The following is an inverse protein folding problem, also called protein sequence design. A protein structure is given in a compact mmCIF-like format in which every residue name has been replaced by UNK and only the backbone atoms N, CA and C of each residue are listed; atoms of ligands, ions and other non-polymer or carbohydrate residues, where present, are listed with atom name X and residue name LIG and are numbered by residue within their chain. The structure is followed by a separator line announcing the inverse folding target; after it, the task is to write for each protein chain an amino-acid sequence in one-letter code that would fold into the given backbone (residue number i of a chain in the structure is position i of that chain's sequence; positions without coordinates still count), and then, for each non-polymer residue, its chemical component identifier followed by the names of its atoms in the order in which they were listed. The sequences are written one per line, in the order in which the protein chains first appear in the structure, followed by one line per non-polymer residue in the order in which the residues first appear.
data_IF_956218760655
#
_entry.id   IF_956218760655
#
_cell.length_a   1.000
_cell.length_b   1.000
_cell.length_c   1.000
_cell.angle_alpha   90.00
_cell.angle_beta   90.00
_cell.angle_gamma   90.00
#
_symmetry.space_group_name_H-M   'P 1'
#
loop_
_entity.id
_entity.type
_entity.pdbx_description
1 polymer ?
#
# COMPACT_ATOMS: atom_id res chain seq x y z
N UNK A 1 -75.09 -32.62 11.87
CA UNK A 1 -75.90 -32.88 12.82
C UNK A 1 -75.29 -34.22 13.55
N UNK A 2 -75.16 -34.18 14.83
CA UNK A 2 -75.88 -35.37 15.52
C UNK A 2 -75.40 -36.85 15.51
N UNK A 3 -74.81 -37.52 16.53
CA UNK A 3 -74.99 -37.88 17.94
C UNK A 3 -73.75 -38.52 18.26
N UNK A 4 -73.24 -38.24 19.40
CA UNK A 4 -72.67 -39.24 20.59
C UNK A 4 -73.41 -40.39 21.26
N UNK A 5 -72.46 -41.21 21.53
CA UNK A 5 -72.84 -42.25 22.64
C UNK A 5 -71.56 -43.14 22.58
N UNK A 6 -70.36 -42.71 23.76
CA UNK A 6 -70.73 -43.63 25.13
C UNK A 6 -70.92 -45.30 25.41
N UNK A 7 -69.75 -45.65 25.61
CA UNK A 7 -70.42 -46.39 27.33
C UNK A 7 -68.02 -47.21 27.11
N UNK A 8 -67.77 -46.55 28.36
CA UNK A 8 -67.34 -47.05 29.38
C UNK A 8 -66.97 -48.85 29.99
N UNK A 9 -66.32 -49.01 30.17
CA UNK A 9 -64.92 -49.78 31.00
C UNK A 9 -64.64 -49.47 32.08
N UNK A 10 -64.42 -49.60 33.33
CA UNK A 10 -63.46 -49.76 34.30
C UNK A 10 -63.13 -50.83 35.04
N UNK A 11 -61.89 -50.76 35.47
CA UNK A 11 -61.66 -51.93 36.59
C UNK A 11 -60.33 -52.84 35.66
N UNK A 12 -59.62 -52.81 36.20
CA UNK A 12 -58.75 -52.57 37.75
C UNK A 12 -57.34 -52.21 38.39
N UNK A 13 -57.75 -51.63 39.18
CA UNK A 13 -55.83 -51.63 40.29
C UNK A 13 -55.39 -52.55 40.82
N UNK A 14 -53.95 -52.81 40.45
CA UNK A 14 -53.47 -53.41 41.36
C UNK A 14 -51.51 -53.51 40.36
N UNK A 15 -50.57 -52.60 40.71
CA UNK A 15 -49.66 -52.59 42.63
C UNK A 15 -48.54 -52.44 42.55
N UNK A 16 -47.90 -51.56 42.85
CA UNK A 16 -46.54 -51.32 43.14
C UNK A 16 -45.32 -51.26 42.34
N UNK A 17 -44.49 -50.20 42.53
CA UNK A 17 -43.25 -50.14 43.24
C UNK A 17 -42.13 -50.23 41.68
N UNK A 18 -41.16 -49.42 41.53
CA UNK A 18 -39.82 -49.36 41.26
C UNK A 18 -39.71 -48.61 40.16
N UNK A 19 -38.90 -48.03 39.23
CA UNK A 19 -37.74 -47.62 39.61
C UNK A 19 -37.54 -46.42 38.90
N UNK A 20 -37.03 -45.37 39.56
CA UNK A 20 -36.67 -43.73 38.83
C UNK A 20 -35.11 -43.90 37.51
N UNK A 21 -35.84 -43.64 36.40
CA UNK A 21 -34.65 -43.04 35.68
C UNK A 21 -34.93 -42.06 35.11
N UNK A 22 -34.44 -40.70 35.28
CA UNK A 22 -34.39 -39.78 35.05
C UNK A 22 -33.16 -39.69 33.76
N UNK A 23 -34.12 -39.07 32.86
CA UNK A 23 -33.85 -38.64 31.06
C UNK A 23 -33.27 -37.32 31.41
N UNK A 24 -32.11 -37.20 31.01
CA UNK A 24 -31.47 -35.80 31.24
C UNK A 24 -31.11 -35.65 30.21
N UNK A 25 -32.06 -34.40 29.14
CA UNK A 25 -31.43 -33.67 28.09
C UNK A 25 -29.63 -33.45 28.00
N UNK A 26 -28.85 -33.69 27.09
CA UNK A 26 -27.91 -33.49 27.35
C UNK A 26 -28.15 -31.92 26.11
N UNK A 27 -27.98 -30.41 26.88
CA UNK A 27 -27.65 -29.12 26.44
C UNK A 27 -26.41 -29.48 26.01
N UNK A 28 -26.37 -29.84 24.57
CA UNK A 28 -24.93 -29.13 24.03
C UNK A 28 -24.72 -27.82 24.27
N UNK A 29 -24.37 -26.93 25.15
CA UNK A 29 -23.57 -25.58 25.15
C UNK A 29 -22.37 -25.69 24.06
N UNK A 30 -22.90 -24.86 23.05
CA UNK A 30 -21.52 -24.78 22.14
C UNK A 30 -20.86 -23.49 23.06
N UNK A 31 -19.73 -23.61 24.03
CA UNK A 31 -19.40 -22.74 25.01
C UNK A 31 -17.93 -22.66 23.41
N UNK A 32 -18.57 -21.18 22.49
CA UNK A 32 -17.24 -20.64 21.93
C UNK A 32 -15.75 -19.93 23.25
N UNK A 33 -14.95 -20.31 22.06
CA UNK A 33 -13.93 -20.18 23.61
C UNK A 33 -14.08 -18.73 23.15
N UNK A 34 -13.99 -18.06 24.37
CA UNK A 34 -13.82 -16.83 24.70
C UNK A 34 -12.71 -16.19 24.60
N UNK A 35 -11.92 -15.40 23.80
CA UNK A 35 -11.47 -14.70 23.12
C UNK A 35 -10.50 -13.95 24.17
N UNK A 36 -9.61 -14.60 25.19
CA UNK A 36 -9.31 -13.73 26.35
C UNK A 36 -8.31 -12.75 25.90
N UNK A 37 -8.56 -11.42 25.88
CA UNK A 37 -7.92 -10.41 25.63
C UNK A 37 -6.68 -10.15 26.52
N UNK A 38 -6.31 -11.05 27.50
CA UNK A 38 -5.19 -11.20 28.53
C UNK A 38 -4.23 -11.74 27.26
N UNK A 39 -4.78 -13.29 27.16
CA UNK A 39 -4.06 -13.90 26.13
C UNK A 39 -3.71 -13.28 24.76
N UNK A 40 -4.50 -12.44 24.10
CA UNK A 40 -4.33 -11.87 23.05
C UNK A 40 -3.16 -10.79 23.19
N UNK A 41 -3.47 -9.96 24.09
CA UNK A 41 -2.46 -9.02 24.27
C UNK A 41 -0.78 -9.76 24.62
N UNK A 42 -0.72 -10.83 25.14
CA UNK A 42 0.14 -11.53 25.19
C UNK A 42 1.04 -12.51 24.32
N UNK A 43 -0.15 -13.12 23.78
CA UNK A 43 0.56 -13.51 21.90
C UNK A 43 0.80 -12.05 21.01
N UNK A 44 0.21 -10.75 21.07
CA UNK A 44 0.67 -9.81 20.41
C UNK A 44 1.74 -9.82 20.70
N UNK A 45 2.33 -9.49 22.21
CA UNK A 45 3.82 -9.61 22.64
C UNK A 45 4.45 -10.66 22.91
N UNK A 46 4.10 -11.75 22.69
CA UNK A 46 5.27 -12.82 21.89
C UNK A 46 5.49 -12.92 20.59
N UNK A 47 4.38 -12.20 19.67
CA UNK A 47 4.58 -11.77 18.33
C UNK A 47 5.63 -10.79 17.92
N UNK A 48 6.02 -9.82 19.35
CA UNK A 48 6.71 -8.96 19.37
C UNK A 48 7.91 -9.55 20.81
N UNK A 49 8.21 -10.90 20.41
CA UNK A 49 9.84 -10.83 21.23
C UNK A 49 10.44 -9.57 20.96
N UNK A 50 10.73 -8.94 22.54
CA UNK A 50 12.02 -8.29 21.99
C UNK A 50 13.22 -8.71 21.86
N UNK A 51 13.49 -8.20 20.46
CA UNK A 51 15.11 -9.04 19.96
C UNK A 51 16.12 -9.15 21.17
N UNK A 52 16.62 -9.98 20.84
CA UNK A 52 17.85 -10.04 21.55
C UNK A 52 18.75 -9.31 22.05
N UNK A 53 19.38 -8.18 22.40
CA UNK A 53 20.32 -6.99 22.17
C UNK A 53 21.11 -7.08 20.78
N UNK A 54 21.75 -8.65 20.70
CA UNK A 54 22.45 -8.88 19.54
C UNK A 54 21.67 -9.00 18.22
N UNK A 55 20.73 -9.32 18.21
CA UNK A 55 19.62 -9.33 16.70
C UNK A 55 19.22 -7.71 16.25
N UNK A 56 18.77 -6.81 17.51
CA UNK A 56 19.30 -5.24 17.17
C UNK A 56 20.29 -4.94 16.71
N UNK A 57 21.27 -4.80 17.41
CA UNK A 57 22.58 -4.32 16.96
C UNK A 57 23.04 -4.45 15.44
N UNK A 58 22.57 -6.21 15.03
CA UNK A 58 23.24 -6.82 13.79
C UNK A 58 22.14 -6.16 12.99
N UNK A 59 20.94 -5.63 13.42
CA UNK A 59 20.03 -4.91 12.21
C UNK A 59 20.42 -3.60 11.90
N UNK A 60 20.58 -2.88 13.07
CA UNK A 60 21.20 -1.58 12.99
C UNK A 60 22.50 -1.49 12.36
N UNK A 61 23.43 -2.07 12.55
CA UNK A 61 24.89 -2.29 11.64
C UNK A 61 24.43 -2.64 10.36
N UNK A 62 23.80 -3.43 9.87
CA UNK A 62 23.04 -3.89 8.12
C UNK A 62 22.70 -2.78 7.71
N UNK A 63 21.30 -2.06 8.04
CA UNK A 63 20.88 -0.99 7.59
C UNK A 63 22.07 0.58 7.75
N UNK A 64 23.31 0.31 8.42
CA UNK A 64 23.52 1.89 8.89
C UNK A 64 23.99 2.44 7.91
N UNK A 65 23.76 3.83 7.90
CA UNK A 65 24.00 4.74 6.42
C UNK A 65 25.67 5.40 6.17
N UNK A 66 25.82 5.52 7.98
CA UNK A 66 27.52 5.42 7.99
C UNK A 66 27.99 4.09 7.44
N UNK A 67 27.69 3.29 8.10
CA UNK A 67 28.55 2.01 7.83
C UNK A 67 28.58 1.34 6.18
N UNK A 68 27.44 1.99 5.61
CA UNK A 68 26.96 1.38 3.96
C UNK A 68 26.34 2.51 3.40
N UNK A 69 27.13 3.93 3.12
CA UNK A 69 26.46 5.18 2.78
C UNK A 69 26.04 4.12 1.01
N UNK A 70 26.51 3.55 0.34
CA UNK A 70 25.79 3.29 -0.88
C UNK A 70 24.12 3.37 -0.99
N UNK A 71 23.84 3.67 -1.84
CA UNK A 71 21.88 3.47 -2.05
C UNK A 71 21.85 1.72 -2.40
N UNK A 72 20.62 1.26 -1.58
CA UNK A 72 19.79 0.54 -2.08
C UNK A 72 19.00 0.22 -3.78
N UNK A 73 18.61 1.18 -3.76
CA UNK A 73 17.92 2.05 -5.23
C UNK A 73 18.83 2.43 -6.52
N UNK A 74 17.90 2.40 -7.47
CA UNK A 74 18.74 3.68 -8.83
C UNK A 74 18.03 4.23 -8.68
N UNK A 75 18.14 5.38 -9.91
CA UNK A 75 17.25 6.68 -9.94
C UNK A 75 15.86 5.97 -10.98
N UNK A 76 14.87 6.51 -10.71
CA UNK A 76 13.71 6.79 -11.36
C UNK A 76 13.54 7.94 -12.22
N UNK A 77 12.91 7.38 -13.49
CA UNK A 77 12.37 8.54 -14.06
C UNK A 77 11.97 9.85 -13.04
N UNK A 78 12.27 11.35 -13.80
CA UNK A 78 12.02 12.59 -12.95
C UNK A 78 10.69 12.80 -13.98
N UNK A 79 9.56 12.75 -13.18
CA UNK A 79 8.35 12.98 -13.81
C UNK A 79 8.21 13.83 -12.12
N UNK A 80 6.87 15.04 -12.23
CA UNK A 80 6.40 15.68 -11.63
C UNK A 80 6.20 15.77 -10.35
N UNK A 81 5.52 14.24 -10.26
CA UNK A 81 5.45 13.19 -8.95
C UNK A 81 6.02 12.63 -8.67
N UNK A 82 6.34 11.80 -7.76
CA UNK A 82 6.64 10.42 -7.63
C UNK A 82 6.16 9.83 -6.63
N UNK A 83 5.12 8.60 -6.89
CA UNK A 83 4.25 8.14 -6.11
C UNK A 83 5.11 6.86 -5.50
N UNK A 84 4.94 7.24 -4.24
CA UNK A 84 5.79 5.78 -3.49
C UNK A 84 4.54 5.12 -2.47
N UNK A 85 4.53 4.11 -2.90
CA UNK A 85 3.29 3.44 -2.21
C UNK A 85 4.45 1.98 -0.97
N UNK A 86 3.60 2.08 0.17
CA UNK A 86 4.82 1.42 1.42
C UNK A 86 3.39 0.90 2.11
N UNK A 87 3.94 -0.90 1.22
CA UNK A 87 2.71 -1.57 1.77
C UNK A 87 2.84 -2.52 2.88
N UNK A 88 1.41 -2.47 3.61
CA UNK A 88 1.18 -3.55 4.73
C UNK A 88 2.32 -4.98 4.98
N UNK A 89 1.80 -5.55 6.06
CA UNK A 89 2.14 -7.02 6.65
C UNK A 89 1.45 -8.16 5.62
N UNK A 90 2.06 -8.97 5.41
CA UNK A 90 1.66 -9.71 4.43
C UNK A 90 1.04 -9.67 2.70
N UNK A 91 0.84 -8.69 2.71
CA UNK A 91 0.31 -7.74 1.28
C UNK A 91 1.00 -8.41 0.10
N UNK A 92 0.15 -9.15 -0.70
CA UNK A 92 0.22 -9.40 -1.63
C UNK A 92 1.05 -8.52 -2.99
N UNK A 93 1.47 -8.79 -3.96
CA UNK A 93 1.95 -7.57 -4.85
C UNK A 93 0.91 -6.87 -6.35
N UNK A 94 -0.87 -7.77 -5.85
CA UNK A 94 -1.53 -7.11 -6.41
C UNK A 94 -2.55 -6.91 -5.60
N UNK A 95 -3.81 -6.24 -5.48
CA UNK A 95 -4.87 -5.60 -4.86
C UNK A 95 -4.40 -4.98 -3.66
N UNK A 96 -3.51 -4.42 -3.29
CA UNK A 96 -3.07 -3.90 -2.36
C UNK A 96 -4.34 -2.77 -1.75
N UNK A 97 -3.96 -2.49 -0.51
CA UNK A 97 -4.94 -1.05 -0.05
C UNK A 97 -4.49 0.03 -0.85
N UNK A 98 -3.04 0.57 -0.62
CA UNK A 98 -2.89 1.58 -1.58
C UNK A 98 -2.82 1.64 -3.52
N UNK A 99 -3.57 0.29 -3.47
CA UNK A 99 -3.17 0.65 -5.23
C UNK A 99 -4.24 1.53 -5.97
N UNK A 100 -5.51 1.54 -5.32
CA UNK A 100 -6.67 2.43 -5.78
C UNK A 100 -6.47 3.25 -5.62
N UNK A 101 -5.76 4.09 -4.26
CA UNK A 101 -5.32 5.50 -3.62
C UNK A 101 -4.02 6.25 -5.15
N UNK A 102 -3.13 5.14 -5.20
CA UNK A 102 -2.37 5.20 -6.43
C UNK A 102 -2.05 5.56 -7.90
N UNK A 103 -3.76 4.78 -8.13
CA UNK A 103 -4.36 4.68 -9.17
C UNK A 103 -4.56 6.34 -9.57
N UNK A 104 -5.79 6.56 -8.60
CA UNK A 104 -6.87 7.66 -8.80
C UNK A 104 -5.79 9.18 -9.01
N UNK A 105 -4.59 8.64 -8.11
CA UNK A 105 -3.74 10.35 -8.36
C UNK A 105 -3.16 10.46 -9.74
N UNK A 106 -2.35 9.07 -10.23
CA UNK A 106 -2.04 9.14 -11.74
C UNK A 106 -3.44 9.79 -12.34
N UNK A 107 -4.57 9.33 -12.29
CA UNK A 107 -5.41 9.56 -12.99
C UNK A 107 -5.58 10.96 -13.11
N UNK A 108 -5.65 11.85 -11.59
CA UNK A 108 -5.73 12.92 -11.84
C UNK A 108 -4.70 13.88 -12.21
N UNK A 109 -3.83 13.08 -12.63
CA UNK A 109 -2.27 13.83 -13.44
C UNK A 109 -1.41 12.74 -13.96
N UNK A 110 -2.44 12.99 -15.60
CA UNK A 110 -2.01 12.10 -16.42
C UNK A 110 -0.67 12.63 -16.85
N UNK A 111 0.43 11.51 -17.36
CA UNK A 111 1.89 11.49 -17.31
C UNK A 111 2.52 12.67 -17.06
N UNK A 112 2.03 12.58 -15.60
CA UNK A 112 3.16 13.50 -14.47
C UNK A 112 3.33 12.80 -13.37
N UNK A 113 2.81 11.55 -13.26
CA UNK A 113 2.97 10.90 -12.18
C UNK A 113 3.89 8.99 -13.03
N UNK A 114 5.37 9.41 -11.64
CA UNK A 114 5.63 7.78 -11.79
C UNK A 114 5.63 7.47 -10.21
N UNK A 115 4.95 6.28 -10.74
CA UNK A 115 4.35 5.25 -9.45
C UNK A 115 5.64 4.15 -9.15
N UNK A 116 5.85 3.75 -7.29
CA UNK A 116 6.60 3.11 -7.34
C UNK A 116 6.28 2.01 -6.17
N UNK A 117 6.19 1.20 -6.03
CA UNK A 117 5.93 0.48 -4.89
C UNK A 117 7.58 0.23 -3.97
N UNK A 118 7.40 0.28 -2.88
CA UNK A 118 8.38 0.42 -2.11
C UNK A 118 9.02 -1.53 -2.10
N UNK A 119 10.90 -1.43 -2.37
CA UNK A 119 10.97 -2.66 -2.37
C UNK A 119 11.44 -3.33 -0.79
N UNK A 120 10.49 -3.68 -0.11
CA UNK A 120 10.89 -4.03 1.27
C UNK A 120 9.88 -5.35 1.43
N UNK A 121 10.62 -6.20 2.62
CA UNK A 121 9.82 -7.41 2.92
C UNK A 121 8.33 -7.30 3.05
N UNK A 122 7.69 -6.41 3.60
CA UNK A 122 6.43 -6.24 4.70
C UNK A 122 6.21 -7.92 5.44
N UNK A 123 7.05 -8.44 5.85
CA UNK A 123 7.13 -9.67 6.23
C UNK A 123 6.49 -9.28 8.27
N UNK A 124 6.52 -10.15 9.12
CA UNK A 124 6.07 -10.08 10.52
C UNK A 124 7.70 -9.65 11.35
N UNK A 125 8.79 -9.99 10.68
CA UNK A 125 9.80 -9.28 10.84
C UNK A 125 9.92 -7.95 11.20
N UNK A 126 9.30 -7.29 12.00
CA UNK A 126 8.76 -5.95 11.84
C UNK A 126 10.10 -4.83 11.98
N UNK A 127 11.22 -5.25 12.87
CA UNK A 127 12.47 -4.71 13.02
C UNK A 127 13.47 -4.72 11.93
N UNK A 128 14.05 -5.50 11.10
CA UNK A 128 14.01 -6.22 10.23
C UNK A 128 13.91 -5.62 8.99
N UNK A 129 12.88 -6.32 8.88
CA UNK A 129 12.07 -5.83 7.63
C UNK A 129 11.74 -4.62 7.73
N UNK A 130 11.48 -3.38 8.45
CA UNK A 130 10.81 -2.34 8.85
C UNK A 130 12.14 -1.51 8.75
N UNK A 131 13.25 -1.87 8.99
CA UNK A 131 14.76 -0.88 8.94
C UNK A 131 15.35 -1.18 7.96
N UNK A 132 14.88 -2.67 7.21
CA UNK A 132 14.88 -2.21 5.90
C UNK A 132 14.48 -1.10 5.05
N UNK A 133 12.82 -1.54 5.40
CA UNK A 133 12.07 -0.29 4.42
C UNK A 133 12.29 1.37 4.54
N UNK A 134 12.75 1.36 6.00
CA UNK A 134 13.00 2.98 6.39
C UNK A 134 14.50 2.94 5.38
N UNK A 135 14.77 2.65 5.08
CA UNK A 135 16.52 2.46 4.62
C UNK A 135 16.19 3.11 3.30
N UNK A 136 15.37 1.77 2.21
CA UNK A 136 15.40 1.75 0.89
C UNK A 136 14.35 3.19 0.74
N UNK A 137 13.74 3.65 1.78
CA UNK A 137 12.75 5.07 1.56
C UNK A 137 13.57 6.12 1.78
N UNK A 138 14.53 6.11 2.37
CA UNK A 138 15.30 7.49 2.53
C UNK A 138 16.22 7.40 1.57
N UNK A 139 17.04 6.37 1.25
CA UNK A 139 17.56 6.39 -0.54
C UNK A 139 17.43 6.01 -1.18
N UNK A 140 15.52 6.07 -1.70
CA UNK A 140 15.23 6.30 -2.85
C UNK A 140 14.42 8.29 -2.88
N UNK A 141 14.09 8.81 -1.28
CA UNK A 141 14.46 10.28 -1.56
C UNK A 141 15.41 10.80 -1.81
N UNK A 142 16.35 10.30 -1.12
CA UNK A 142 18.02 10.85 -1.64
C UNK A 142 18.40 10.54 -2.95
N UNK A 143 18.12 9.50 -3.81
CA UNK A 143 18.59 9.68 -5.04
C UNK A 143 17.89 10.08 -6.20
N UNK A 144 16.61 10.45 -5.66
CA UNK A 144 15.49 11.46 -6.15
C UNK A 144 15.50 12.86 -6.37
N UNK A 145 15.98 13.27 -5.25
CA UNK A 145 16.23 14.31 -5.16
C UNK A 145 17.72 14.71 -5.56
N UNK A 146 18.61 14.19 -5.66
CA UNK A 146 19.67 14.19 -5.94
C UNK A 146 19.77 14.27 -7.96
N UNK A 147 18.89 13.51 -8.34
CA UNK A 147 18.57 12.98 -9.52
C UNK A 147 18.04 14.45 -10.30
N UNK A 148 16.86 14.35 -9.64
CA UNK A 148 15.34 15.13 -10.10
C UNK A 148 15.54 16.87 -10.02
N UNK A 149 16.34 17.40 -8.83
CA UNK A 149 16.17 18.97 -8.55
C UNK A 149 14.89 18.69 -7.81
N UNK A 150 14.48 20.31 -7.93
CA UNK A 150 13.32 20.61 -7.42
C UNK A 150 12.30 20.19 -8.22
N UNK A 151 12.61 19.33 -9.36
CA UNK A 151 11.50 19.44 -10.09
C UNK A 151 9.86 18.30 -10.36
N UNK A 152 10.58 17.01 -9.29
CA UNK A 152 9.96 16.15 -8.67
C UNK A 152 9.58 16.58 -7.08
N UNK A 153 8.12 16.35 -7.33
CA UNK A 153 7.95 16.14 -5.83
C UNK A 153 6.99 14.54 -4.69
N UNK A 154 7.62 14.70 -4.24
CA UNK A 154 7.20 13.13 -3.23
C UNK A 154 6.04 13.06 -2.73
N UNK A 155 5.01 12.11 -3.37
CA UNK A 155 3.61 11.44 -2.66
C UNK A 155 3.94 9.68 -1.87
N UNK A 156 3.44 10.03 -0.47
CA UNK A 156 3.78 9.14 0.28
C UNK A 156 2.75 8.07 0.61
N UNK A 157 2.57 6.96 -0.01
CA UNK A 157 1.64 6.10 0.76
C UNK A 157 1.77 4.89 1.58
N UNK A 158 1.30 5.12 3.03
CA UNK A 158 1.76 3.84 3.44
C UNK A 158 0.40 3.27 4.05
N UNK A 159 0.26 1.69 4.66
CA UNK A 159 -0.51 0.95 5.30
C UNK A 159 0.16 0.18 6.28
N UNK A 160 -0.66 0.02 7.42
CA UNK A 160 -0.09 -0.56 8.67
C UNK A 160 0.87 -0.49 8.77
N UNK A 161 2.20 -1.45 8.48
CA UNK A 161 3.93 -1.69 8.34
C UNK A 161 4.43 -0.57 7.41
N UNK A 162 3.50 -0.43 6.47
CA UNK A 162 4.13 0.72 5.64
C UNK A 162 3.45 1.92 6.27
N UNK A 163 2.87 2.54 6.86
CA UNK A 163 2.79 3.63 7.62
C UNK A 163 4.12 3.93 8.80
N UNK A 164 3.74 2.81 9.46
CA UNK A 164 5.06 2.62 10.50
C UNK A 164 6.58 2.99 9.55
N UNK A 165 7.06 2.46 8.83
CA UNK A 165 8.05 2.66 7.93
C UNK A 165 8.38 4.36 7.26
N UNK A 166 7.26 4.69 6.75
CA UNK A 166 6.74 6.09 6.14
C UNK A 166 7.32 7.42 7.71
N UNK A 167 6.31 7.10 8.80
CA UNK A 167 6.56 7.73 10.12
C UNK A 167 8.04 8.13 10.57
N UNK A 168 8.59 6.82 10.66
CA UNK A 168 10.08 6.95 10.91
C UNK A 168 11.11 7.18 10.06
N UNK A 169 10.75 6.99 8.93
CA UNK A 169 11.88 7.44 7.57
C UNK A 169 11.75 9.08 8.06
N UNK A 170 10.46 9.99 7.81
CA UNK A 170 10.31 10.92 8.78
C UNK A 170 10.64 11.74 9.86
N UNK A 171 10.82 10.50 10.71
CA UNK A 171 11.11 11.06 12.13
C UNK A 171 12.40 11.26 12.32
N UNK A 172 13.14 12.04 13.00
CA UNK A 172 14.06 12.70 13.86
C UNK A 172 14.63 10.99 14.74
N UNK A 173 16.06 10.42 14.13
CA UNK A 173 16.62 8.95 14.37
C UNK A 173 16.05 8.74 15.95
N UNK A 174 16.40 9.71 17.04
CA UNK A 174 15.67 9.53 18.31
C UNK A 174 14.34 8.97 18.77
N UNK A 175 13.23 9.78 17.55
CA UNK A 175 11.90 8.94 17.91
C UNK A 175 11.68 7.61 17.11
N UNK A 176 12.55 7.57 16.34
CA UNK A 176 12.22 5.73 15.59
C UNK A 176 11.83 4.68 16.11
N UNK A 177 11.25 4.10 15.81
CA UNK A 177 11.07 2.68 16.20
C UNK A 177 12.17 1.31 15.53
N UNK A 178 12.04 1.63 14.39
CA UNK A 178 13.12 0.88 13.24
C UNK A 178 13.69 1.70 12.22
N UNK A 179 14.85 1.63 11.75
CA UNK A 179 15.72 1.99 10.88
C UNK A 179 16.68 3.72 11.35
N UNK A 180 16.92 3.39 13.19
CA UNK A 180 17.44 4.41 14.01
C UNK A 180 18.73 4.71 13.09
N UNK A 181 19.56 4.14 12.43
CA UNK A 181 20.77 3.92 11.82
C UNK A 181 20.55 4.66 10.75
N UNK A 182 19.52 4.33 9.75
CA UNK A 182 19.37 4.54 8.40
C UNK A 182 19.84 5.67 7.66
N UNK A 183 19.91 6.52 8.11
CA UNK A 183 20.47 8.48 8.12
C UNK A 183 19.10 8.75 8.01
N UNK A 184 19.11 10.02 7.25
CA UNK A 184 17.72 10.89 7.74
C UNK A 184 17.45 11.60 6.10
N UNK A 185 16.35 12.02 6.20
CA UNK A 185 15.60 12.55 4.55
C UNK A 185 16.31 13.93 4.32
N UNK A 186 17.51 14.12 3.34
CA UNK A 186 17.82 15.37 3.22
C UNK A 186 16.41 16.34 3.14
N UNK A 187 17.24 17.59 3.27
CA UNK A 187 16.67 18.74 3.57
C UNK A 187 15.95 19.11 2.01
N UNK A 188 16.62 18.96 1.09
CA UNK A 188 15.61 19.28 -0.22
C UNK A 188 14.34 18.19 -0.84
N UNK A 189 14.66 17.02 -0.20
CA UNK A 189 13.75 15.91 -0.27
C UNK A 189 12.33 16.04 0.66
N UNK A 190 13.59 17.13 1.65
CA UNK A 190 12.03 16.83 2.90
C UNK A 190 11.15 17.97 2.31
N UNK A 191 11.55 19.12 1.83
CA UNK A 191 10.88 20.42 1.56
C UNK A 191 9.59 19.81 0.25
N UNK A 192 10.35 18.60 -1.10
CA UNK A 192 9.19 18.36 -1.92
C UNK A 192 8.45 17.12 -1.70
N UNK A 193 8.54 16.68 -0.34
CA UNK A 193 7.32 15.58 0.28
C UNK A 193 6.09 16.50 0.15
N UNK A 194 5.46 16.59 -0.70
CA UNK A 194 3.91 17.29 -1.27
C UNK A 194 2.66 16.87 -0.23
N UNK A 195 2.59 15.37 -0.09
CA UNK A 195 1.96 14.56 1.06
C UNK A 195 2.27 13.47 1.25
N UNK A 196 1.28 12.68 2.70
CA UNK A 196 1.63 11.73 3.23
C UNK A 196 0.52 11.16 3.32
N UNK A 197 0.28 9.93 3.16
CA UNK A 197 -1.20 9.63 3.51
C UNK A 197 -0.92 8.07 4.28
N UNK A 198 -1.88 7.77 5.35
CA UNK A 198 -1.17 6.78 6.01
C UNK A 198 -2.62 6.09 6.83
N UNK A 199 -2.91 4.88 6.79
CA UNK A 199 -3.59 4.00 7.31
C UNK A 199 -3.19 2.83 8.04
N UNK A 200 -3.96 3.00 9.59
CA UNK A 200 -3.84 1.91 10.36
C UNK A 200 -2.49 2.11 11.10
N UNK A 201 -2.05 3.11 11.18
CA UNK A 201 -0.83 3.09 11.51
C UNK A 201 -0.27 3.07 13.16
N UNK A 202 0.54 1.65 12.98
CA UNK A 202 0.91 1.13 14.55
C UNK A 202 1.54 1.96 15.43
N UNK A 203 1.96 3.55 14.84
CA UNK A 203 2.68 4.65 15.63
C UNK A 203 1.97 5.56 15.76
N UNK A 204 0.03 5.27 15.32
CA UNK A 204 -0.31 6.78 15.36
C UNK A 204 -0.52 6.77 17.08
N UNK A 205 -0.84 8.50 16.85
CA UNK A 205 -1.15 9.22 18.43
C UNK A 205 -2.20 10.31 18.24
N UNK A 206 -3.33 9.68 19.05
CA UNK A 206 -4.30 10.30 18.46
C UNK A 206 -4.56 11.65 18.95
N UNK A 207 -3.50 12.05 19.48
CA UNK A 207 -3.36 14.06 19.71
C UNK A 207 -3.08 14.72 18.70
N UNK A 208 -2.55 14.22 17.57
CA UNK A 208 -1.69 14.71 16.34
C UNK A 208 -3.07 15.57 15.41
N UNK A 209 -2.71 16.70 15.20
CA UNK A 209 -3.66 17.25 14.50
C UNK A 209 -3.85 16.91 13.07
N UNK A 210 -2.90 16.34 12.38
CA UNK A 210 -3.21 15.35 11.34
C UNK A 210 -3.90 14.10 11.13
N UNK A 211 -4.55 13.47 12.20
CA UNK A 211 -5.31 12.54 12.60
C UNK A 211 -6.54 12.50 12.27
N UNK A 212 -7.11 11.67 11.35
CA UNK A 212 -8.35 11.22 10.45
C UNK A 212 -8.67 10.17 10.83
N UNK A 213 -9.85 10.01 10.48
CA UNK A 213 -11.11 9.00 10.53
C UNK A 213 -11.69 9.12 11.71
N UNK A 214 -12.59 7.66 12.44
CA UNK A 214 -13.58 7.38 13.32
C UNK A 214 -12.83 6.94 14.72
N UNK A 215 -11.82 7.12 14.92
CA UNK A 215 -10.84 7.04 16.03
C UNK A 215 -11.22 7.72 17.44
N UNK A 216 -10.87 7.11 18.27
CA UNK A 216 -11.42 7.86 19.34
C UNK A 216 -9.86 8.76 20.23
N UNK A 217 -9.90 9.35 20.68
CA UNK A 217 -8.81 10.59 21.48
C UNK A 217 -8.47 9.41 22.56
N UNK A 218 -7.13 9.78 22.78
CA UNK A 218 -6.55 9.11 24.13
C UNK A 218 -6.60 7.73 23.88
N UNK A 219 -6.56 7.01 22.60
CA UNK A 219 -6.05 5.62 22.31
C UNK A 219 -5.58 5.59 21.36
N UNK A 220 -4.09 5.05 21.55
CA UNK A 220 -2.94 5.13 20.23
C UNK A 220 -2.84 3.75 20.01
N UNK A 221 -1.99 4.08 18.82
CA UNK A 221 -1.38 2.62 18.28
C UNK A 221 -0.29 2.16 19.01
N UNK A 222 -0.44 0.49 18.64
CA UNK A 222 -0.18 -0.46 19.23
C UNK A 222 1.78 0.09 20.12
N UNK A 223 2.24 1.09 19.40
CA UNK A 223 3.71 1.51 19.63
C UNK A 223 3.67 2.90 18.87
N UNK A 224 3.06 4.05 19.87
CA UNK A 224 2.68 5.19 19.94
C UNK A 224 4.01 6.13 19.51
N UNK A 225 4.11 6.92 17.85
CA UNK A 225 4.92 7.89 17.82
C UNK A 225 4.64 9.17 19.17
N UNK A 226 6.50 9.22 19.72
CA UNK A 226 6.05 10.65 20.78
C UNK A 226 5.42 12.06 19.80
N UNK A 227 4.54 12.35 20.60
CA UNK A 227 3.65 13.62 19.83
C UNK A 227 4.36 14.67 19.22
N UNK A 228 4.49 15.10 18.42
CA UNK A 228 4.92 16.20 17.73
C UNK A 228 6.25 15.96 16.89
N UNK A 229 6.58 14.64 16.63
CA UNK A 229 7.87 14.06 15.83
C UNK A 229 7.71 14.35 14.57
N UNK A 230 6.31 14.45 14.02
CA UNK A 230 6.50 14.76 12.68
C UNK A 230 5.62 16.48 12.30
N UNK A 231 5.83 17.22 13.37
CA UNK A 231 5.77 18.64 13.03
C UNK A 231 5.85 19.48 12.17
N UNK A 232 7.08 19.07 11.22
CA UNK A 232 7.58 19.33 10.49
C UNK A 232 6.84 19.30 9.03
N UNK A 233 5.98 18.02 9.05
CA UNK A 233 5.28 17.86 7.90
C UNK A 233 4.09 17.34 8.52
N UNK A 234 3.38 18.56 9.61
CA UNK A 234 1.92 18.95 10.28
C UNK A 234 0.78 18.75 9.14
N UNK A 235 1.10 19.79 8.30
CA UNK A 235 0.11 20.47 7.23
C UNK A 235 -0.03 19.27 6.04
N UNK A 236 0.96 18.11 5.76
CA UNK A 236 0.88 17.75 4.45
C UNK A 236 0.53 15.98 4.97
N UNK A 237 0.45 15.87 6.02
CA UNK A 237 0.12 14.53 6.83
C UNK A 237 -1.74 14.39 6.60
N UNK A 238 -2.22 13.21 6.38
CA UNK A 238 -3.19 12.78 6.66
C UNK A 238 -3.26 11.11 7.28
N UNK A 239 -3.11 11.40 8.42
CA UNK A 239 -2.83 9.65 9.24
C UNK A 239 -4.55 9.30 9.57
N UNK A 240 -4.77 8.29 8.58
CA UNK A 240 -6.09 7.70 8.89
C UNK A 240 -6.09 6.55 10.05
N UNK A 241 -6.99 6.33 10.85
CA UNK A 241 -7.33 5.40 11.75
C UNK A 241 -8.85 5.28 11.82
N UNK A 242 -9.19 4.03 12.40
CA UNK A 242 -10.67 3.54 12.76
C UNK A 242 -10.54 3.29 13.88
N UNK A 243 -11.83 3.84 14.66
CA UNK A 243 -12.38 3.25 16.21
C UNK A 243 -11.91 1.59 16.09
N UNK A 244 -11.41 1.03 16.82
CA UNK A 244 -11.23 -0.39 17.36
C UNK A 244 -9.96 -1.11 16.15
N UNK A 245 -9.63 -0.43 15.26
CA UNK A 245 -8.67 -1.19 15.17
C UNK A 245 -7.65 -1.75 15.85
N UNK A 246 -6.79 -2.75 15.78
CA UNK A 246 -6.36 -3.30 16.57
C UNK A 246 -4.72 -2.05 16.32
N UNK A 247 -3.93 -2.31 15.58
CA UNK A 247 -3.24 -1.79 15.22
C UNK A 247 -2.79 -0.12 15.76
N UNK A 248 -3.89 0.79 15.52
CA UNK A 248 -3.89 1.81 15.13
C UNK A 248 -4.49 2.80 16.64
N UNK A 249 -5.35 1.54 17.42
CA UNK A 249 -6.01 2.21 18.16
C UNK A 249 -6.52 0.84 19.10
N UNK A 250 -5.04 1.04 20.04
CA UNK A 250 -4.80 -0.98 20.61
C UNK A 250 -5.44 -0.24 22.00
N UNK A 251 -6.91 -0.78 22.09
CA UNK A 251 -7.59 -1.12 22.84
C UNK A 251 -8.18 -2.54 23.76
N UNK A 252 -9.02 -3.00 24.54
CA UNK A 252 -9.46 -4.24 24.85
C UNK A 252 -10.42 -4.49 24.22
N UNK A 253 -10.82 -3.89 23.39
CA UNK A 253 -12.06 -3.67 22.21
C UNK A 253 -12.06 -3.79 20.73
N UNK A 254 -10.64 -3.97 20.67
CA UNK A 254 -10.01 -3.78 19.04
C UNK A 254 -10.18 -5.19 18.54
N UNK A 255 -9.82 -5.07 16.84
CA UNK A 255 -10.41 -6.01 16.04
C UNK A 255 -9.80 -6.08 14.90
N UNK A 256 -9.11 -7.13 13.89
CA UNK A 256 -8.95 -7.44 12.83
C UNK A 256 -9.12 -6.16 12.14
N UNK A 257 -10.74 -7.20 11.86
CA UNK A 257 -11.70 -5.91 11.13
C UNK A 257 -11.89 -4.78 10.94
N UNK A 258 -11.96 -4.31 11.66
CA UNK A 258 -11.62 -2.66 11.87
C UNK A 258 -10.12 -2.50 11.62
N UNK A 259 -8.99 -3.13 11.05
CA UNK A 259 -7.61 -2.97 10.80
C UNK A 259 -7.84 -3.07 9.22
N UNK A 260 -8.57 -4.03 8.33
CA UNK A 260 -8.62 -4.48 7.39
C UNK A 260 -10.24 -3.67 6.77
N UNK A 261 -10.77 -2.68 7.44
CA UNK A 261 -11.67 -2.35 6.81
C UNK A 261 -11.44 -0.83 5.90
N UNK A 262 -10.40 -0.34 5.99
CA UNK A 262 -10.04 0.88 4.97
C UNK A 262 -10.04 0.26 3.54
N UNK A 263 -10.02 -1.06 2.96
CA UNK A 263 -10.26 -1.54 1.78
C UNK A 263 -11.42 -1.16 1.38
N UNK A 264 -12.40 -0.99 2.03
CA UNK A 264 -13.96 -0.50 1.13
C UNK A 264 -15.07 0.86 2.19
N UNK A 265 -14.05 1.20 3.38
CA UNK A 265 -14.82 2.10 4.31
C UNK A 265 -15.01 3.63 3.56
N UNK A 266 -14.41 3.60 2.46
CA UNK A 266 -14.04 5.35 2.06
C UNK A 266 -12.59 6.06 2.07
N UNK A 267 -12.02 5.24 3.11
CA UNK A 267 -11.13 6.37 3.19
C UNK A 267 -9.49 6.49 2.23
N UNK A 268 -9.83 5.20 1.45
CA UNK A 268 -9.01 5.47 0.14
C UNK A 268 -9.60 6.52 -0.80
N UNK A 269 -10.62 7.06 -0.99
CA UNK A 269 -11.17 7.97 -1.74
C UNK A 269 -10.83 9.15 -1.02
N UNK A 270 -10.91 9.80 0.29
CA UNK A 270 -10.59 10.26 1.36
C UNK A 270 -9.01 11.60 0.95
N UNK A 271 -8.40 9.75 1.12
CA UNK A 271 -7.00 10.07 0.89
C UNK A 271 -6.19 10.42 -0.31
N UNK A 272 -7.32 9.83 -1.50
CA UNK A 272 -7.17 10.54 -2.66
C UNK A 272 -7.54 11.86 -2.35
N UNK A 273 -8.36 12.42 -2.39
CA UNK A 273 -8.68 13.73 -2.52
C UNK A 273 -7.97 14.36 -1.71
N UNK A 274 -7.68 14.32 -0.37
CA UNK A 274 -6.15 14.83 0.26
C UNK A 274 -5.25 15.12 -0.73
N UNK A 275 -4.62 13.84 -1.06
CA UNK A 275 -3.44 14.49 -2.28
C UNK A 275 -3.84 15.14 -3.59
N UNK A 276 -4.74 15.47 -3.98
CA UNK A 276 -5.02 15.95 -5.10
C UNK A 276 -5.36 17.29 -5.22
N UNK A 277 -5.79 17.56 -4.02
CA UNK A 277 -6.03 19.04 -3.55
C UNK A 277 -4.51 20.14 -2.95
N UNK A 278 -3.51 18.76 -3.05
CA UNK A 278 -2.35 19.41 -2.48
C UNK A 278 -1.12 19.44 -4.33
N UNK A 279 -1.97 19.07 -4.92
CA UNK A 279 -0.88 18.66 -6.40
C UNK A 279 -1.46 20.37 -6.83
N UNK A 280 0.24 20.82 -8.03
CA UNK A 280 0.30 22.50 -8.16
C UNK A 280 -1.10 22.15 -9.43
N UNK A 281 -1.85 23.26 -9.83
CA UNK A 281 -2.91 23.68 -10.86
C UNK A 281 -2.26 22.60 -12.21
N UNK A 282 -3.15 21.90 -12.75
CA UNK A 282 -3.06 20.78 -13.72
C UNK A 282 -2.84 21.99 -15.37
N UNK A 283 -1.31 21.57 -15.56
CA UNK A 283 -1.40 22.52 -16.49
C UNK A 283 -2.19 22.23 -18.07
N UNK A 284 -2.77 23.22 -18.75
CA UNK A 284 -3.44 23.20 -19.85
C UNK A 284 -2.91 22.48 -20.52
N UNK A 285 -3.68 21.08 -20.75
CA UNK A 285 -3.39 20.28 -22.14
C UNK A 285 -3.29 20.88 -23.52
N UNK A 286 -2.15 20.85 -24.50
CA UNK A 286 -1.93 21.26 -25.39
C UNK A 286 -2.90 20.92 -26.27
N UNK A 287 -3.75 22.08 -27.02
CA UNK A 287 -4.83 21.82 -27.90
C UNK A 287 -4.15 20.69 -29.21
N UNK A 288 -5.05 19.90 -29.32
CA UNK A 288 -4.40 19.28 -30.14
C UNK A 288 -5.16 19.63 -31.42
N UNK A 289 -3.87 20.65 -32.20
CA UNK A 289 -4.51 20.61 -33.72
C UNK A 289 -4.90 20.50 -34.44
N UNK A 290 -6.53 20.81 -34.58
CA UNK A 290 -7.76 20.26 -35.54
C UNK A 290 -7.13 20.78 -37.17
N UNK A 291 -6.40 19.79 -37.45
CA UNK A 291 -5.40 19.80 -38.84
C UNK A 291 -6.88 20.20 -40.00
N UNK A 292 -6.68 21.63 -39.85
CA UNK A 292 -7.79 22.07 -41.15
C UNK A 292 -7.95 21.21 -42.22
N UNK A 293 -8.79 20.79 -42.43
CA UNK A 293 -9.71 20.14 -43.59
C UNK A 293 -9.88 21.84 -44.69
N UNK A 294 -9.09 22.17 -45.26
CA UNK A 294 -9.77 23.43 -46.33
C UNK A 294 -9.36 22.28 -47.37
N UNK A 295 -10.43 21.83 -48.10
CA UNK A 295 -10.23 21.22 -49.41
C UNK A 295 -10.89 21.77 -50.66
N UNK A 296 -11.02 22.87 -51.38
CA UNK A 296 -11.91 23.32 -52.25
C UNK A 296 -12.59 22.25 -52.40
N UNK A 297 -14.11 23.50 -52.67
CA UNK A 297 -14.93 22.77 -53.90
C UNK A 297 -14.66 22.86 -55.54
N UNK A 298 -14.50 22.40 -56.37
CA UNK A 298 -14.50 22.43 -57.84
C UNK A 298 -15.76 21.53 -58.51
N UNK A 299 -16.34 22.47 -58.90
CA UNK A 299 -17.34 22.23 -59.86
C UNK A 299 -16.55 21.73 -61.53
N UNK A 300 -16.33 20.83 -61.75
CA UNK A 300 -16.50 20.92 -63.02
C UNK A 300 -16.61 19.55 -63.69
N UNK A 301 -17.86 19.52 -64.50
CA UNK A 301 -18.04 19.05 -65.85
C UNK A 301 -17.95 17.57 -66.27
N UNK A 302 -19.07 17.01 -66.13
CA UNK A 302 -18.60 15.55 -67.17
C UNK A 302 -18.72 15.56 -68.59
N UNK A 303 -18.04 15.01 -69.14
CA UNK A 303 -17.77 14.35 -70.51
C UNK A 303 -16.99 12.87 -70.84
N UNK A 304 -17.93 11.81 -71.20
CA UNK A 304 -17.30 10.46 -71.20
C UNK A 304 -16.20 10.72 -72.53
N UNK A 305 -15.25 9.76 -72.48
CA UNK A 305 -14.98 8.79 -74.08
C UNK A 305 -14.03 7.36 -73.10
N UNK A 306 -14.51 6.24 -73.14
CA UNK A 306 -13.81 5.12 -73.26
C UNK A 306 -12.85 4.51 -73.55
N UNK A 307 -12.18 3.64 -73.16
CA UNK A 307 -11.19 2.32 -73.88
C UNK A 307 -9.75 2.42 -73.57
N UNK A 308 -8.47 1.55 -72.76
CA UNK A 308 -8.67 -0.03 -73.37
C UNK A 308 -7.94 -0.59 -72.57
N UNK A 309 -7.97 -2.40 -72.37
CA UNK A 309 -7.12 -2.74 -71.36
C UNK A 309 -5.43 -2.57 -71.83
N UNK A 310 -4.76 -2.97 -71.04
CA UNK A 310 -4.26 -4.49 -70.59
C UNK A 310 -3.53 -4.86 -69.58
N UNK A 311 -3.93 -6.24 -69.52
CA UNK A 311 -3.17 -7.04 -68.53
C UNK A 311 -1.38 -7.49 -68.34
N UNK A 312 -0.97 -7.77 -67.21
CA UNK A 312 -0.19 -9.08 -67.77
C UNK A 312 1.20 -9.12 -66.40
N UNK A 313 1.57 -9.92 -65.38
CA UNK A 313 2.19 -11.16 -64.96
C UNK A 313 3.59 -10.63 -64.34
N UNK A 314 4.48 -11.03 -63.77
CA UNK A 314 4.23 -12.69 -62.72
C UNK A 314 5.48 -12.32 -61.89
N UNK A 315 5.42 -12.85 -60.83
CA UNK A 315 5.68 -13.51 -60.28
C UNK A 315 7.14 -14.44 -60.38
N UNK A 316 7.58 -15.16 -59.16
CA UNK A 316 9.08 -15.42 -58.86
C UNK A 316 10.02 -14.78 -57.84
N UNK A 317 10.96 -15.29 -57.42
CA UNK A 317 11.25 -16.05 -56.07
C UNK A 317 12.31 -16.80 -56.24
N UNK A 318 13.28 -16.83 -54.72
CA UNK A 318 14.55 -17.12 -54.28
C UNK A 318 15.53 -15.94 -54.28
N UNK A 319 16.46 -16.02 -53.88
CA UNK A 319 17.12 -17.05 -52.85
C UNK A 319 18.02 -16.76 -51.74
N UNK A 320 18.26 -17.06 -50.84
CA UNK A 320 19.38 -16.95 -49.67
C UNK A 320 20.88 -17.17 -50.63
N UNK A 321 22.09 -16.98 -49.62
CA UNK A 321 22.69 -16.63 -48.03
C UNK A 321 23.84 -15.79 -48.02
N UNK A 322 24.08 -15.82 -47.00
CA UNK A 322 25.13 -15.44 -45.95
C UNK A 322 26.43 -15.26 -46.80
N UNK A 323 27.63 -14.44 -46.22
CA UNK A 323 28.78 -14.63 -45.87
C UNK A 323 29.57 -14.09 -44.53
N UNK A 324 30.11 -14.76 -43.50
CA UNK A 324 30.88 -14.58 -42.61
C UNK A 324 32.41 -13.92 -43.17
N UNK A 325 33.18 -13.01 -42.07
CA UNK A 325 34.62 -13.29 -41.87
C UNK A 325 34.71 -12.02 -41.06
N UNK A 326 35.12 -12.13 -39.84
CA UNK A 326 36.55 -12.59 -39.03
C UNK A 326 37.54 -12.03 -38.87
N UNK A 327 38.26 -12.00 -37.19
CA UNK A 327 39.55 -11.80 -36.89
C UNK A 327 39.51 -9.95 -36.94
N UNK A 328 40.48 -9.47 -35.92
CA UNK A 328 40.81 -9.95 -34.61
C UNK A 328 42.13 -9.27 -33.74
N UNK A 329 42.47 -9.45 -32.46
CA UNK A 329 43.28 -9.42 -31.60
C UNK A 329 43.38 -8.14 -31.14
N UNK A 330 44.16 -8.41 -30.00
CA UNK A 330 44.58 -7.57 -28.68
C UNK A 330 45.38 -6.71 -28.68
N UNK A 331 46.00 -6.46 -27.48
CA UNK A 331 47.01 -5.48 -26.97
C UNK A 331 47.06 -4.42 -26.31
N UNK A 332 47.62 -4.01 -25.05
CA UNK A 332 47.70 -3.94 -23.44
C UNK A 332 48.50 -2.50 -23.26
N UNK A 333 48.28 -2.18 -22.42
CA UNK A 333 49.18 -0.61 -21.64
C UNK A 333 50.09 0.13 -21.71
N UNK A 334 50.95 1.15 -20.89
CA UNK A 334 50.21 1.55 -20.08
C UNK A 334 50.63 2.84 -19.73
N UNK A 335 50.24 3.72 -18.85
CA UNK A 335 50.37 5.27 -18.00
C UNK A 335 51.79 5.24 -18.45
N UNK A 336 52.21 6.92 -18.28
CA UNK A 336 52.92 7.44 -17.27
C UNK A 336 51.74 8.29 -15.99
#
# INVERSE_FOLDING_TARGET
MTKQQSIIRRYTRIGATTLAALTIPLLVACSSPQVDPAATRDAVAEAIEEPSVDSASVTDETYDFALHPEPMVEPLECTPYLVVTVRGTGEPTKGQLLSPVAREISKARPDEVTQVDLDYPADTEVREGGSKGVRVLLDTLRVQSETCGDEQSYILLGYSQGALVIGDALSAPEDRMVGVTAGEVPDEAAAQVRSIVMYGNPRFQSSEKYDFGTYKMNRDGVFPRREGALTAYENRIRDFCVDKDLVCQSAFDATEDAHIEYFDNGMQQDGTAFVVSRLDPAKPKPKKDAKSKSGQTQNDKSTDEKSTDDKSSGDKQGDSPATENDQGSAGTDPRP
#
